data_IF_079533220868
#
_entry.id   IF_079533220868
#
_cell.length_a   1.000
_cell.length_b   1.000
_cell.length_c   1.000
_cell.angle_alpha   90.00
_cell.angle_beta   90.00
_cell.angle_gamma   90.00
#
_symmetry.space_group_name_H-M   'P 1'
#
loop_
_entity.id
_entity.type
_entity.pdbx_description
1 polymer ?
#
# COMPACT_ATOMS: atom_id res chain seq x y z
N UNK A 1 35.66 29.43 -54.83
CA UNK A 1 34.34 28.79 -54.56
C UNK A 1 33.71 27.88 -54.54
N UNK A 2 33.25 27.78 -52.67
CA UNK A 2 33.00 27.02 -52.16
C UNK A 2 31.20 27.07 -52.47
N UNK A 3 30.53 25.37 -52.92
CA UNK A 3 29.39 25.16 -52.94
C UNK A 3 28.55 24.68 -51.66
N UNK A 4 27.49 25.48 -51.28
CA UNK A 4 26.71 25.54 -49.71
C UNK A 4 26.01 24.33 -49.76
N UNK A 5 26.00 23.08 -50.28
CA UNK A 5 24.88 22.25 -50.20
C UNK A 5 25.59 20.88 -49.84
N UNK A 6 26.14 20.51 -49.03
CA UNK A 6 26.72 19.00 -48.62
C UNK A 6 25.58 18.90 -47.42
N UNK A 7 23.87 18.68 -47.90
CA UNK A 7 23.24 18.42 -46.87
C UNK A 7 23.34 16.29 -46.89
N UNK A 8 24.15 15.95 -45.93
CA UNK A 8 24.51 14.88 -45.53
C UNK A 8 22.70 14.16 -44.88
N UNK A 9 22.35 13.38 -45.58
CA UNK A 9 21.07 12.78 -44.96
C UNK A 9 21.63 11.92 -43.50
N UNK A 10 21.30 12.42 -41.89
CA UNK A 10 21.15 12.04 -41.52
C UNK A 10 21.10 10.20 -41.50
N UNK A 11 21.34 9.13 -41.13
CA UNK A 11 21.38 8.03 -40.93
C UNK A 11 19.95 8.12 -40.40
N UNK A 12 18.88 7.12 -40.67
CA UNK A 12 17.48 6.96 -39.96
C UNK A 12 18.29 5.69 -39.05
N UNK A 13 17.99 5.89 -38.16
CA UNK A 13 18.84 5.03 -36.69
C UNK A 13 17.51 3.75 -36.95
N UNK A 14 18.27 2.75 -37.32
CA UNK A 14 16.82 1.87 -36.80
C UNK A 14 16.50 1.36 -36.01
N UNK A 15 15.14 1.62 -35.56
CA UNK A 15 14.87 1.30 -34.42
C UNK A 15 14.83 -0.12 -34.15
N UNK A 16 15.61 -0.47 -33.32
CA UNK A 16 15.54 -2.11 -32.76
C UNK A 16 14.12 -3.01 -32.80
N UNK A 17 13.86 -3.26 -33.63
CA UNK A 17 12.06 -3.93 -33.27
C UNK A 17 12.01 -4.42 -31.98
N UNK A 18 13.49 -5.06 -31.65
CA UNK A 18 13.51 -5.74 -29.80
C UNK A 18 13.07 -4.72 -28.93
N UNK A 19 13.83 -3.39 -29.48
CA UNK A 19 13.82 -2.19 -28.45
C UNK A 19 12.13 -1.56 -28.53
N UNK A 20 11.37 -1.98 -29.40
CA UNK A 20 10.30 -1.24 -29.45
C UNK A 20 9.07 -2.43 -29.12
N UNK A 21 9.74 -3.56 -28.94
CA UNK A 21 8.86 -4.47 -28.29
C UNK A 21 8.81 -4.75 -26.38
N UNK A 22 10.19 -4.57 -26.71
CA UNK A 22 10.32 -3.77 -24.94
C UNK A 22 9.15 -3.42 -24.33
N UNK A 23 9.78 -1.53 -25.56
CA UNK A 23 9.19 -0.99 -24.62
C UNK A 23 7.36 -0.85 -24.97
N UNK A 24 6.99 -1.76 -25.64
CA UNK A 24 5.02 -1.90 -25.30
C UNK A 24 4.81 -2.82 -24.50
N UNK A 25 5.71 -3.80 -24.19
CA UNK A 25 5.49 -4.40 -23.28
C UNK A 25 5.37 -3.77 -21.57
N UNK A 26 6.57 -3.44 -21.39
CA UNK A 26 6.81 -2.49 -20.42
C UNK A 26 5.43 -1.37 -20.15
N UNK A 27 5.36 -0.99 -20.81
CA UNK A 27 4.12 0.39 -20.90
C UNK A 27 3.12 -0.94 -20.88
N UNK A 28 2.60 -1.94 -21.38
CA UNK A 28 1.13 -2.72 -21.37
C UNK A 28 1.10 -3.69 -19.94
N UNK A 29 2.27 -3.74 -19.34
CA UNK A 29 2.69 -4.14 -17.66
C UNK A 29 2.22 -3.08 -16.74
N UNK A 30 2.71 -2.56 -17.38
CA UNK A 30 2.14 -0.71 -16.04
C UNK A 30 1.26 -0.29 -16.08
N UNK A 31 0.36 -0.50 -17.17
CA UNK A 31 -1.08 -0.55 -17.17
C UNK A 31 -2.15 -1.51 -16.69
N UNK A 32 -1.70 -2.73 -16.39
CA UNK A 32 -2.25 -3.98 -16.60
C UNK A 32 -2.05 -3.83 -14.46
N UNK A 33 -0.87 -3.41 -14.13
CA UNK A 33 -0.20 -3.71 -12.66
C UNK A 33 -1.06 -3.52 -11.84
N UNK A 34 -1.73 -2.19 -11.88
CA UNK A 34 -2.81 -1.73 -11.19
C UNK A 34 -4.05 -2.63 -10.57
N UNK A 35 -4.69 -3.21 -12.08
CA UNK A 35 -5.68 -3.93 -11.85
C UNK A 35 -5.54 -4.85 -11.02
N UNK A 36 -4.24 -5.62 -11.39
CA UNK A 36 -3.62 -6.93 -11.56
C UNK A 36 -3.46 -7.09 -9.85
N UNK A 37 -3.02 -5.62 -9.42
CA UNK A 37 -2.44 -5.74 -8.40
C UNK A 37 -3.58 -5.73 -7.31
N UNK A 38 -4.46 -4.93 -7.46
CA UNK A 38 -5.95 -4.70 -6.69
C UNK A 38 -6.67 -6.11 -6.64
N UNK A 39 -6.72 -6.84 -7.84
CA UNK A 39 -6.92 -8.62 -7.47
C UNK A 39 -6.15 -9.14 -7.09
N UNK A 40 -4.81 -9.30 -6.74
CA UNK A 40 -4.46 -9.90 -6.09
C UNK A 40 -4.38 -9.56 -4.55
N UNK A 41 -4.23 -8.37 -4.31
CA UNK A 41 -4.59 -7.90 -2.97
C UNK A 41 -5.85 -8.43 -2.68
N UNK A 42 -6.82 -8.38 -2.91
CA UNK A 42 -8.15 -8.68 -2.60
C UNK A 42 -8.05 -10.32 -2.41
N UNK A 43 -7.54 -11.20 -3.74
CA UNK A 43 -7.59 -12.78 -3.00
C UNK A 43 -6.99 -12.66 -1.88
N UNK A 44 -5.53 -11.97 -1.79
CA UNK A 44 -4.90 -12.53 -0.84
C UNK A 44 -5.08 -11.87 0.60
N UNK A 45 -6.10 -11.18 0.68
CA UNK A 45 -6.83 -10.64 2.18
C UNK A 45 -7.64 -11.65 1.96
N UNK A 46 -8.91 -11.70 1.53
CA UNK A 46 -10.05 -12.73 1.31
C UNK A 46 -9.52 -14.33 2.03
N UNK A 47 -7.90 -14.99 1.23
CA UNK A 47 -7.42 -16.13 1.87
C UNK A 47 -6.96 -15.57 3.30
N UNK A 48 -6.50 -14.58 3.36
CA UNK A 48 -6.10 -14.59 4.98
C UNK A 48 -7.07 -14.80 5.76
N UNK A 49 -8.44 -13.75 5.49
CA UNK A 49 -9.63 -14.00 6.15
C UNK A 49 -10.57 -15.08 6.58
N UNK A 50 -10.43 -15.73 5.37
CA UNK A 50 -10.66 -17.49 5.30
C UNK A 50 -10.10 -17.73 6.47
N UNK A 51 -8.92 -18.34 6.21
CA UNK A 51 -7.91 -18.94 7.03
C UNK A 51 -7.88 -18.51 8.50
N UNK A 52 -8.18 -17.45 8.86
CA UNK A 52 -8.43 -16.77 10.24
C UNK A 52 -9.58 -16.88 10.82
N UNK A 53 -10.43 -17.01 9.81
CA UNK A 53 -12.08 -17.42 10.29
C UNK A 53 -12.55 -18.70 10.36
N UNK A 54 -12.36 -19.21 8.75
CA UNK A 54 -12.41 -20.71 8.79
C UNK A 54 -12.13 -21.72 10.37
N UNK A 55 -11.11 -21.40 10.81
CA UNK A 55 -11.07 -22.38 12.48
C UNK A 55 -11.95 -21.88 13.34
N UNK A 56 -12.49 -20.64 13.50
CA UNK A 56 -13.31 -20.55 14.24
C UNK A 56 -14.90 -21.28 13.75
N UNK A 57 -14.73 -20.97 12.94
CA UNK A 57 -16.41 -21.39 12.53
C UNK A 57 -16.57 -23.11 12.40
N UNK A 58 -17.05 -23.35 13.49
CA UNK A 58 -17.16 -24.88 13.81
C UNK A 58 -17.56 -25.71 12.32
N UNK A 59 -17.29 -26.88 12.18
CA UNK A 59 -17.54 -27.72 10.86
C UNK A 59 -18.90 -28.42 10.59
N UNK A 60 -19.50 -28.15 11.02
CA UNK A 60 -20.94 -28.15 11.11
C UNK A 60 -21.77 -27.10 9.96
N UNK A 61 -21.06 -26.43 9.40
CA UNK A 61 -21.72 -25.34 8.47
C UNK A 61 -21.21 -25.68 7.46
N UNK A 62 -20.56 -27.18 6.61
CA UNK A 62 -20.14 -27.58 5.46
C UNK A 62 -21.66 -28.00 4.47
N UNK A 63 -22.38 -27.14 4.52
CA UNK A 63 -23.32 -27.45 2.78
C UNK A 63 -22.73 -27.25 1.37
N UNK A 64 -21.39 -28.54 1.60
CA UNK A 64 -20.72 -28.52 0.49
C UNK A 64 -21.61 -29.12 -0.56
N UNK A 65 -22.95 -29.56 -0.40
CA UNK A 65 -23.62 -30.47 -1.75
C UNK A 65 -24.35 -30.39 -2.33
N UNK A 66 -25.56 -28.68 -1.63
CA UNK A 66 -26.65 -28.25 -2.39
C UNK A 66 -27.14 -27.10 -2.68
N UNK A 67 -26.72 -26.46 -2.25
CA UNK A 67 -26.92 -24.98 -2.74
C UNK A 67 -25.95 -23.91 -2.99
N UNK A 68 -25.50 -23.63 -4.31
CA UNK A 68 -24.46 -22.91 -4.54
C UNK A 68 -24.69 -20.95 -4.28
N UNK A 69 -25.39 -21.01 -3.13
CA UNK A 69 -25.37 -19.74 -1.68
C UNK A 69 -24.24 -20.28 -0.38
N UNK A 70 -23.15 -20.63 -1.04
CA UNK A 70 -21.89 -20.24 -0.24
C UNK A 70 -22.03 -19.32 0.41
N UNK A 71 -22.50 -19.37 2.16
CA UNK A 71 -23.07 -18.37 3.19
C UNK A 71 -21.85 -17.19 3.34
N UNK A 72 -21.32 -16.82 2.26
CA UNK A 72 -19.99 -15.70 1.93
C UNK A 72 -20.55 -14.15 2.66
N UNK A 73 -21.79 -14.45 3.70
CA UNK A 73 -21.84 -13.34 4.27
C UNK A 73 -21.70 -13.28 5.62
N UNK A 74 -21.56 -14.37 6.10
CA UNK A 74 -21.04 -14.43 7.71
C UNK A 74 -19.85 -14.32 7.83
N UNK A 75 -18.50 -14.65 6.90
CA UNK A 75 -17.28 -14.24 6.74
C UNK A 75 -17.51 -12.89 6.82
N UNK A 76 -18.14 -11.97 6.00
CA UNK A 76 -17.97 -10.76 5.75
C UNK A 76 -18.39 -9.91 6.82
N UNK A 77 -19.31 -10.47 7.75
CA UNK A 77 -20.06 -10.02 9.18
C UNK A 77 -18.99 -10.34 10.02
N UNK A 78 -18.52 -11.29 10.37
CA UNK A 78 -17.41 -11.67 11.43
C UNK A 78 -16.49 -10.43 10.89
N UNK A 79 -15.57 -10.62 9.83
CA UNK A 79 -14.99 -9.71 9.76
C UNK A 79 -14.82 -7.64 9.88
N UNK A 80 -16.13 -7.56 9.02
CA UNK A 80 -16.55 -6.41 9.87
C UNK A 80 -16.46 -6.05 11.44
N UNK A 81 -17.35 -6.81 11.99
CA UNK A 81 -16.86 -7.19 13.59
C UNK A 81 -15.49 -7.36 14.03
N UNK A 82 -14.53 -7.87 13.21
CA UNK A 82 -13.45 -8.06 14.00
C UNK A 82 -12.45 -6.84 13.36
N UNK A 83 -12.78 -6.15 12.50
CA UNK A 83 -12.03 -5.04 11.75
C UNK A 83 -12.26 -3.89 12.86
N UNK A 84 -14.09 -3.85 13.28
CA UNK A 84 -14.19 -2.05 13.86
C UNK A 84 -13.95 -2.70 15.23
N UNK A 85 -13.86 -4.01 15.94
CA UNK A 85 -12.83 -4.35 17.31
C UNK A 85 -11.61 -3.70 17.21
N UNK A 86 -10.73 -4.21 16.76
CA UNK A 86 -9.22 -3.80 16.30
C UNK A 86 -9.28 -2.19 15.62
N UNK A 87 -10.12 -1.78 15.21
CA UNK A 87 -10.16 -0.03 14.89
C UNK A 87 -10.56 0.24 16.39
N UNK A 88 -11.70 0.32 16.90
CA UNK A 88 -11.58 0.46 18.23
C UNK A 88 -10.54 0.48 19.09
N UNK A 89 -9.88 -0.93 19.28
CA UNK A 89 -8.67 -1.15 19.82
C UNK A 89 -7.52 -0.03 19.68
N UNK A 90 -7.28 0.20 18.01
CA UNK A 90 -5.97 1.18 18.21
C UNK A 90 -6.47 2.51 18.01
N UNK A 91 -8.01 2.95 18.10
CA UNK A 91 -8.09 4.23 18.43
C UNK A 91 -8.11 4.52 20.26
N UNK A 92 -8.56 3.67 20.62
CA UNK A 92 -8.64 3.33 22.03
C UNK A 92 -7.62 3.33 23.12
N UNK A 93 -7.88 3.45 24.42
CA UNK A 93 -6.36 3.66 25.54
C UNK A 93 -5.43 2.44 25.56
N UNK A 94 -6.60 1.40 25.04
CA UNK A 94 -4.97 0.12 24.81
C UNK A 94 -4.48 0.07 23.55
N UNK A 95 -4.80 0.48 22.66
CA UNK A 95 -3.80 1.13 21.67
C UNK A 95 -2.65 1.64 21.51
N UNK A 96 -2.81 2.60 23.00
CA UNK A 96 -1.21 3.55 23.28
C UNK A 96 -0.61 2.81 24.20
N UNK A 97 -1.47 1.80 24.98
CA UNK A 97 -0.55 1.26 25.97
C UNK A 97 0.09 0.27 25.27
N UNK A 98 -0.65 -0.55 23.96
CA UNK A 98 -0.06 -1.26 23.39
C UNK A 98 1.82 -0.92 22.58
N UNK A 99 1.50 0.16 22.27
CA UNK A 99 3.02 0.93 21.58
C UNK A 99 3.45 1.43 22.57
N UNK A 100 3.15 2.00 23.70
CA UNK A 100 4.38 1.96 24.78
C UNK A 100 5.10 1.03 25.41
N UNK A 101 3.92 -0.35 25.49
CA UNK A 101 4.52 -1.32 25.72
C UNK A 101 5.73 -2.24 24.80
N UNK A 102 5.32 -2.16 23.58
CA UNK A 102 6.03 -2.76 22.50
C UNK A 102 7.44 -1.56 22.43
N UNK A 103 7.00 -0.56 23.04
CA UNK A 103 8.61 0.57 22.76
C UNK A 103 9.21 0.15 23.68
N UNK A 104 8.73 -0.50 24.96
CA UNK A 104 9.52 -0.82 25.72
C UNK A 104 10.30 -2.33 25.64
N UNK A 105 9.72 -3.06 25.17
CA UNK A 105 10.18 -3.85 24.48
C UNK A 105 11.32 -4.13 23.86
N UNK A 106 11.46 -3.14 22.66
CA UNK A 106 12.26 -2.91 21.44
C UNK A 106 13.64 -1.88 22.31
N UNK A 107 12.98 -1.05 23.27
CA UNK A 107 13.94 -0.30 24.24
C UNK A 107 15.45 -1.30 24.66
N UNK A 108 15.07 -2.71 24.88
CA UNK A 108 16.27 -3.92 25.49
C UNK A 108 16.62 -4.17 24.22
N UNK A 109 16.27 -4.19 23.05
CA UNK A 109 17.35 -4.60 21.91
C UNK A 109 18.11 -3.81 20.91
N UNK A 110 19.40 -3.22 21.10
CA UNK A 110 19.90 -1.85 20.31
C UNK A 110 19.51 -2.25 19.07
N UNK A 111 19.92 -2.77 18.63
CA UNK A 111 19.73 -2.80 17.10
C UNK A 111 17.68 -2.93 16.27
N UNK A 112 17.03 -3.42 17.12
CA UNK A 112 15.74 -2.91 16.93
C UNK A 112 15.01 -1.38 17.25
N UNK A 113 15.77 -0.83 17.85
CA UNK A 113 15.54 0.72 18.02
C UNK A 113 15.47 1.30 17.06
N UNK A 114 16.90 1.86 16.14
CA UNK A 114 17.37 2.30 15.36
C UNK A 114 16.27 2.35 14.24
N UNK A 115 16.03 1.11 13.75
CA UNK A 115 14.99 0.72 12.89
C UNK A 115 13.31 1.46 13.14
N UNK A 116 13.08 1.22 14.19
CA UNK A 116 11.76 0.88 14.91
C UNK A 116 11.46 2.99 14.32
N UNK A 117 12.70 3.70 15.41
CA UNK A 117 12.64 5.17 15.59
C UNK A 117 12.49 5.87 14.27
N UNK A 118 13.38 5.01 13.27
CA UNK A 118 13.50 5.72 11.63
C UNK A 118 12.32 5.20 11.22
N UNK A 119 11.38 4.53 11.46
CA UNK A 119 10.24 3.91 10.77
C UNK A 119 8.84 5.07 11.52
N UNK A 120 9.02 4.85 12.58
CA UNK A 120 8.02 5.86 13.34
C UNK A 120 8.11 7.40 12.91
N UNK A 121 9.21 7.92 12.16
CA UNK A 121 9.67 9.14 12.01
C UNK A 121 9.07 9.45 10.32
N UNK A 122 9.33 8.56 9.59
CA UNK A 122 8.99 8.56 8.45
C UNK A 122 7.14 8.87 8.51
N UNK A 123 6.95 7.72 9.19
CA UNK A 123 5.49 7.60 9.28
C UNK A 123 4.78 8.97 10.33
N UNK A 124 5.65 9.53 10.77
CA UNK A 124 4.88 11.06 11.43
C UNK A 124 5.09 11.60 10.45
N UNK A 125 6.03 11.98 10.02
CA UNK A 125 6.64 12.66 8.95
C UNK A 125 4.91 12.77 7.65
N UNK A 126 4.80 11.86 7.42
CA UNK A 126 3.69 11.60 6.18
C UNK A 126 2.33 12.18 7.01
N UNK A 127 2.08 11.64 7.74
CA UNK A 127 0.78 11.62 8.33
C UNK A 127 1.13 13.15 8.91
N UNK A 128 2.08 13.67 9.30
CA UNK A 128 2.06 15.25 9.71
C UNK A 128 2.04 16.17 8.30
N UNK A 129 2.40 15.72 7.12
CA UNK A 129 2.16 16.36 6.00
C UNK A 129 1.09 16.84 5.69
N UNK A 130 -0.01 15.67 6.13
CA UNK A 130 -1.23 15.93 5.69
C UNK A 130 -2.12 16.75 6.29
N UNK A 131 -1.80 17.28 7.63
CA UNK A 131 -2.22 18.50 8.16
C UNK A 131 -1.44 20.06 8.02
N UNK A 132 -0.42 19.91 7.82
CA UNK A 132 -0.13 21.40 7.12
C UNK A 132 -0.64 21.75 5.60
N UNK A 133 -1.91 22.35 5.33
CA UNK A 133 -2.63 22.98 4.76
C UNK A 133 -2.15 24.33 4.84
N UNK A 134 -0.99 24.70 4.40
CA UNK A 134 -0.57 26.41 4.49
C UNK A 134 -1.97 27.69 4.49
N UNK A 135 -2.77 27.04 5.03
CA UNK A 135 -4.33 28.22 5.44
C UNK A 135 -3.63 30.19 6.47
N UNK A 136 -2.26 29.72 6.68
CA UNK A 136 -1.94 31.31 7.27
C UNK A 136 -1.23 32.33 6.85
N UNK A 137 -1.54 32.85 5.57
CA UNK A 137 -0.11 33.94 5.56
C UNK A 137 -0.06 34.97 6.86
N UNK A 138 1.24 34.98 7.17
CA UNK A 138 1.52 35.85 8.66
C UNK A 138 2.31 37.03 8.07
N UNK A 139 2.02 38.17 7.99
CA UNK A 139 2.58 39.72 7.50
C UNK A 139 3.74 39.68 8.65
N UNK A 140 5.22 39.93 8.04
CA UNK A 140 6.15 39.95 8.88
C UNK A 140 6.36 41.66 9.00
N UNK A 141 6.34 42.31 9.98
CA UNK A 141 6.61 43.78 9.54
C UNK A 141 8.34 44.37 9.69
N UNK A 142 8.95 44.63 8.71
CA UNK A 142 10.39 44.78 8.97
C UNK A 142 10.84 46.18 9.56
N UNK A 143 11.91 45.57 10.89
CA UNK A 143 12.24 46.73 11.15
C UNK A 143 12.86 48.17 11.39
N UNK A 144 12.32 49.27 10.90
CA UNK A 144 13.43 50.99 10.76
C UNK A 144 14.51 50.80 11.33
#
# INVERSE_FOLDING_TARGET
>A
MTTPFDDHPEPKRRRSIFAWLRASFLTGLVVIAPIGLTLWLIWTVAGWVDSWVLPFVPVWLRPDQYVGLNIRGIGVFVFLIFTIIVGWMAKGIIGKSLIRWAEGAVQNLPVVRSVYNGLKQIAETVFAQTEASFDKACLVQYPR
#
